data_IF_124463644519
#
_entry.id   IF_124463644519
#
_cell.length_a   1.000
_cell.length_b   1.000
_cell.length_c   1.000
_cell.angle_alpha   90.00
_cell.angle_beta   90.00
_cell.angle_gamma   90.00
#
_symmetry.space_group_name_H-M   'P 1'
#
loop_
_entity.id
_entity.type
_entity.pdbx_description
1 polymer ?
#
# COMPACT_ATOMS: atom_id res chain seq x y z
N UNK A 1 -8.95 -18.18 5.09
CA UNK A 1 -9.33 -16.87 4.85
C UNK A 1 -9.71 -16.54 7.27
N UNK A 2 -8.39 -15.35 7.30
CA UNK A 2 -8.12 -15.37 8.62
C UNK A 2 -9.38 -15.28 10.03
N UNK A 3 -9.72 -15.66 10.34
CA UNK A 3 -11.12 -15.59 11.40
C UNK A 3 -11.26 -15.25 12.28
N UNK A 4 -10.05 -14.49 12.98
CA UNK A 4 -9.67 -13.84 14.26
C UNK A 4 -8.46 -13.21 14.45
N UNK A 5 -8.71 -12.24 14.72
CA UNK A 5 -7.35 -11.12 15.37
C UNK A 5 -7.53 -11.05 16.72
N UNK A 6 -6.31 -11.34 17.32
CA UNK A 6 -5.66 -11.36 18.96
C UNK A 6 -5.47 -9.41 18.84
N UNK A 7 -5.52 -9.02 20.11
CA UNK A 7 -5.45 -8.09 20.40
C UNK A 7 -3.20 -7.42 20.50
N UNK A 8 -2.97 -8.75 20.38
CA UNK A 8 -1.40 -8.68 20.42
C UNK A 8 -0.56 -8.23 18.92
N UNK A 9 -1.32 -9.01 18.17
CA UNK A 9 -1.33 -8.75 16.54
C UNK A 9 -1.48 -7.06 16.01
N UNK A 10 -2.63 -6.70 16.66
CA UNK A 10 -3.14 -5.46 16.39
C UNK A 10 -2.25 -4.37 16.70
N UNK A 11 -1.62 -4.66 18.07
CA UNK A 11 -0.84 -4.01 18.61
C UNK A 11 0.19 -3.72 17.97
N UNK A 12 1.16 -5.03 17.41
CA UNK A 12 2.03 -5.11 16.59
C UNK A 12 1.98 -4.75 15.39
N UNK A 13 0.80 -4.37 14.72
CA UNK A 13 0.61 -3.55 13.40
C UNK A 13 0.82 -2.41 13.80
N UNK A 14 0.04 -1.99 14.98
CA UNK A 14 -0.20 -0.64 14.87
C UNK A 14 0.96 0.22 14.85
N UNK A 15 2.26 -0.71 15.79
CA UNK A 15 3.44 -0.23 16.15
C UNK A 15 4.64 -0.11 15.09
N UNK A 16 4.28 -0.93 13.82
CA UNK A 16 4.79 -1.46 12.55
C UNK A 16 4.39 -0.47 11.69
N UNK A 17 3.15 0.45 11.80
CA UNK A 17 2.65 1.00 10.42
C UNK A 17 2.71 2.59 11.62
N UNK A 18 2.97 2.73 12.45
CA UNK A 18 3.80 4.15 12.84
C UNK A 18 5.14 4.05 12.58
N UNK A 19 5.96 3.41 12.63
CA UNK A 19 7.31 3.71 12.56
C UNK A 19 7.43 3.57 11.23
N UNK A 20 6.81 3.24 9.96
CA UNK A 20 6.40 3.65 8.40
C UNK A 20 6.20 4.18 8.00
N UNK A 21 5.50 5.03 8.83
CA UNK A 21 4.54 6.01 8.45
C UNK A 21 3.29 6.07 7.88
N UNK A 22 3.09 4.87 7.62
CA UNK A 22 1.62 4.01 7.50
C UNK A 22 0.56 5.22 8.14
N UNK A 23 0.50 5.07 9.48
CA UNK A 23 -0.81 5.52 10.31
C UNK A 23 -1.02 6.67 10.18
N UNK A 24 -0.21 7.62 9.53
CA UNK A 24 -0.33 8.74 9.09
C UNK A 24 -1.28 9.29 8.14
N UNK A 25 -1.54 8.18 7.02
CA UNK A 25 -1.93 7.91 5.74
C UNK A 25 -3.50 7.20 5.78
N UNK A 26 -3.51 6.71 6.63
CA UNK A 26 -4.75 6.29 6.84
C UNK A 26 -5.96 7.54 7.45
N UNK A 27 -7.38 7.53 6.99
CA UNK A 27 -8.39 8.26 6.92
C UNK A 27 -8.55 8.79 8.49
N UNK A 28 -9.39 9.18 9.17
CA UNK A 28 -9.82 9.40 10.34
C UNK A 28 -10.67 8.09 10.70
N UNK A 29 -11.46 7.73 10.15
CA UNK A 29 -12.52 6.84 10.09
C UNK A 29 -11.82 5.50 10.47
N UNK A 30 -10.56 4.84 9.10
CA UNK A 30 -9.73 3.79 9.74
C UNK A 30 -8.80 3.93 10.98
N UNK A 31 -8.77 4.93 11.26
CA UNK A 31 -7.81 5.31 12.60
C UNK A 31 -8.93 5.22 13.98
N UNK A 32 -9.95 5.46 13.65
CA UNK A 32 -10.90 5.86 14.84
C UNK A 32 -11.19 4.30 15.03
N UNK A 33 -11.79 3.39 13.34
CA UNK A 33 -12.39 2.02 13.76
C UNK A 33 -11.05 1.01 14.09
N UNK A 34 -10.05 1.39 13.62
CA UNK A 34 -8.78 0.51 13.97
C UNK A 34 -8.54 0.67 15.30
N UNK A 35 -8.24 2.23 16.17
CA UNK A 35 -8.61 1.95 17.92
C UNK A 35 -9.57 1.28 18.92
N UNK A 36 -10.86 1.65 18.29
CA UNK A 36 -12.37 0.93 18.87
C UNK A 36 -11.94 -0.32 18.40
N UNK A 37 -11.69 -1.21 17.61
CA UNK A 37 -11.24 -2.74 17.18
C UNK A 37 -10.01 -3.13 18.34
N UNK A 38 -8.77 -2.71 18.50
CA UNK A 38 -7.66 -2.49 19.36
C UNK A 38 -8.38 -2.63 20.50
N UNK A 39 -9.38 -1.45 21.15
CA UNK A 39 -9.66 -1.45 22.58
C UNK A 39 -10.41 -2.72 22.92
N UNK A 40 -11.83 -3.14 22.06
CA UNK A 40 -12.74 -4.12 22.01
C UNK A 40 -11.50 -5.47 21.99
N UNK A 41 -10.83 -5.71 21.33
CA UNK A 41 -9.67 -6.79 21.36
C UNK A 41 -9.17 -7.11 22.58
N UNK A 42 -8.77 -5.87 23.35
CA UNK A 42 -8.01 -6.00 24.65
C UNK A 42 -9.32 -6.39 26.16
N UNK A 43 -10.32 -5.81 25.77
CA UNK A 43 -11.40 -6.19 26.54
C UNK A 43 -11.97 -7.63 26.16
N UNK A 44 -12.08 -8.26 25.33
CA UNK A 44 -12.01 -9.45 25.12
C UNK A 44 -11.29 -10.82 24.46
N UNK A 45 -10.07 -10.35 24.39
CA UNK A 45 -9.19 -11.25 23.90
C UNK A 45 -9.10 -10.88 22.40
N UNK A 46 -9.92 -10.96 21.46
CA UNK A 46 -10.03 -11.35 20.42
C UNK A 46 -11.22 -10.51 19.81
N UNK A 47 -11.07 -10.45 18.51
CA UNK A 47 -12.10 -10.14 17.26
C UNK A 47 -12.58 -10.86 16.67
N UNK A 48 -13.92 -11.65 16.52
CA UNK A 48 -14.10 -12.89 16.00
C UNK A 48 -15.37 -12.52 14.75
N UNK A 49 -15.96 -11.22 14.60
CA UNK A 49 -16.77 -11.21 13.80
C UNK A 49 -16.89 -10.70 12.36
N UNK A 50 -16.99 -11.88 11.76
CA UNK A 50 -16.43 -11.84 10.15
C UNK A 50 -16.54 -10.17 9.44
N UNK A 51 -17.60 -9.65 10.03
CA UNK A 51 -17.68 -7.95 8.86
C UNK A 51 -16.79 -7.60 9.59
N UNK A 52 -16.59 -7.24 10.72
CA UNK A 52 -15.20 -6.51 11.31
C UNK A 52 -13.89 -6.82 11.12
N UNK A 53 -13.74 -7.90 11.47
CA UNK A 53 -12.78 -8.64 10.84
C UNK A 53 -12.32 -8.48 9.20
N UNK A 54 -13.35 -8.85 8.23
CA UNK A 54 -12.94 -8.18 6.65
C UNK A 54 -12.70 -6.56 6.52
N UNK A 55 -13.42 -5.78 7.67
CA UNK A 55 -12.84 -4.01 7.56
C UNK A 55 -11.87 -4.60 7.76
N UNK A 56 -11.06 -4.79 9.20
CA UNK A 56 -9.93 -4.33 10.04
C UNK A 56 -8.49 -5.06 9.21
N UNK A 57 -9.14 -6.59 8.31
CA UNK A 57 -7.83 -6.69 7.46
C UNK A 57 -7.21 -5.60 6.37
N UNK A 58 -7.98 -5.14 5.96
CA UNK A 58 -7.75 -4.07 4.71
C UNK A 58 -7.46 -2.76 5.41
N UNK A 59 -7.55 -2.65 6.53
CA UNK A 59 -6.20 -1.77 7.19
C UNK A 59 -5.13 -2.01 7.94
N UNK A 60 -4.97 -3.27 8.20
CA UNK A 60 -3.97 -4.20 8.16
C UNK A 60 -3.09 -4.11 7.11
N UNK A 61 -3.29 -4.48 5.81
CA UNK A 61 -2.70 -4.52 4.54
C UNK A 61 -2.23 -3.30 4.36
N UNK A 62 -2.93 -2.13 4.57
CA UNK A 62 -2.14 -0.56 4.31
C UNK A 62 -1.06 -0.46 5.40
N UNK A 63 -1.24 -0.92 6.45
CA UNK A 63 -0.31 -0.56 7.63
C UNK A 63 0.53 -1.21 7.55
N UNK A 64 0.54 -2.41 6.79
CA UNK A 64 1.54 -3.49 6.34
C UNK A 64 2.86 -3.30 5.30
N UNK A 65 1.83 -2.46 4.28
CA UNK A 65 2.22 -1.85 3.02
C UNK A 65 3.61 -1.22 3.08
N UNK A 66 4.65 -1.86 2.43
CA UNK A 66 6.23 -1.27 2.53
C UNK A 66 6.41 -0.11 1.42
N UNK A 67 7.43 0.71 1.83
CA UNK A 67 7.67 1.58 0.86
C UNK A 67 7.85 1.27 -0.67
N UNK A 68 8.61 -0.14 -0.54
CA UNK A 68 9.01 -0.63 -1.79
C UNK A 68 7.84 -1.31 -2.33
N UNK A 69 6.78 -1.62 -1.85
CA UNK A 69 5.28 -2.18 -2.54
C UNK A 69 4.62 -1.27 -2.90
N UNK A 70 4.29 -0.21 -2.22
CA UNK A 70 3.96 0.73 -2.67
C UNK A 70 4.91 1.60 -4.02
N UNK A 71 5.66 1.53 -3.92
CA UNK A 71 6.95 2.04 -5.24
C UNK A 71 6.65 1.34 -6.51
N UNK A 72 6.29 0.05 -6.07
CA UNK A 72 6.17 -0.85 -7.29
C UNK A 72 5.02 -1.06 -7.76
N UNK A 73 3.97 -0.70 -7.09
CA UNK A 73 2.51 -0.22 -7.48
C UNK A 73 2.36 1.30 -8.34
N UNK A 74 2.86 2.01 -8.05
CA UNK A 74 3.18 3.36 -8.50
C UNK A 74 3.55 3.45 -9.98
N UNK A 75 4.95 2.72 -9.46
CA UNK A 75 5.93 2.33 -10.77
C UNK A 75 5.36 2.09 -11.90
N UNK A 76 4.20 0.95 -11.67
CA UNK A 76 3.98 0.10 -12.85
C UNK A 76 2.71 0.73 -13.29
N UNK A 77 1.73 1.48 -12.51
CA UNK A 77 0.86 2.91 -12.94
C UNK A 77 1.39 3.38 -13.98
N UNK A 78 2.14 3.91 -13.92
CA UNK A 78 2.79 5.06 -14.15
C UNK A 78 3.93 4.74 -15.48
N UNK A 79 4.41 3.69 -15.53
CA UNK A 79 4.99 2.95 -16.46
C UNK A 79 4.20 2.44 -17.35
N UNK A 80 2.92 2.04 -17.42
CA UNK A 80 1.95 1.59 -18.32
C UNK A 80 1.33 3.27 -18.96
N UNK A 81 0.96 4.12 -18.09
CA UNK A 81 0.77 5.58 -18.20
C UNK A 81 1.53 5.85 -19.54
N UNK A 82 3.20 5.84 -19.48
CA UNK A 82 4.39 6.26 -20.00
C UNK A 82 4.42 5.48 -21.23
N UNK A 83 3.99 3.54 -21.26
CA UNK A 83 4.01 3.22 -22.43
C UNK A 83 3.00 3.78 -23.30
N UNK A 84 1.59 3.89 -22.92
CA UNK A 84 0.56 4.15 -23.82
C UNK A 84 1.02 5.61 -24.70
N UNK A 85 1.32 6.37 -23.73
CA UNK A 85 1.32 7.75 -23.94
C UNK A 85 2.48 7.25 -25.19
N UNK A 86 4.00 6.79 -24.95
CA UNK A 86 4.90 6.46 -25.92
C UNK A 86 4.25 6.22 -27.50
N UNK A 87 3.83 4.92 -27.18
CA UNK A 87 2.97 4.62 -28.45
C UNK A 87 2.39 5.29 -28.94
N UNK A 88 1.50 6.03 -28.38
CA UNK A 88 0.41 7.32 -29.66
C UNK A 88 1.34 8.10 -30.01
N UNK A 89 2.54 8.29 -29.52
CA UNK A 89 3.41 9.79 -29.79
C UNK A 89 4.15 9.21 -30.89
N UNK A 90 4.56 7.66 -31.19
CA UNK A 90 5.61 7.66 -32.00
C UNK A 90 7.80 7.62 -31.16
N UNK A 91 6.96 7.77 -30.21
CA UNK A 91 8.08 8.28 -29.18
C UNK A 91 9.36 6.96 -29.43
N UNK A 92 8.77 5.71 -29.28
CA UNK A 92 9.77 4.45 -29.54
C UNK A 92 10.42 4.68 -30.66
N UNK A 93 10.02 5.17 -31.86
CA UNK A 93 10.81 5.08 -32.95
C UNK A 93 12.26 6.00 -32.99
N UNK A 94 12.22 7.28 -32.28
CA UNK A 94 13.36 7.77 -32.12
C UNK A 94 14.07 7.36 -30.61
N UNK A 95 13.31 6.97 -29.32
CA UNK A 95 14.03 6.23 -28.20
C UNK A 95 13.28 4.54 -28.13
N UNK A 96 14.12 3.90 -29.01
CA UNK A 96 13.84 2.33 -29.00
C UNK A 96 13.99 2.13 -27.24
N UNK A 97 14.97 2.57 -26.34
CA UNK A 97 15.88 1.87 -25.03
C UNK A 97 14.37 2.15 -24.19
N UNK A 98 13.88 3.18 -23.88
CA UNK A 98 12.66 3.65 -23.42
C UNK A 98 11.88 2.65 -22.90
N UNK A 99 11.68 2.16 -24.57
CA UNK A 99 10.65 0.95 -24.36
C UNK A 99 11.07 -0.51 -23.68
N UNK A 100 12.46 -0.78 -23.44
CA UNK A 100 13.13 -1.26 -22.28
C UNK A 100 12.80 -1.69 -21.31
N UNK A 101 13.31 0.42 -20.87
CA UNK A 101 13.51 0.49 -19.43
C UNK A 101 11.89 0.21 -18.76
N UNK A 102 11.00 0.85 -19.55
CA UNK A 102 9.47 0.46 -18.45
C UNK A 102 9.18 -0.53 -18.84
N UNK A 103 9.80 -1.95 -19.43
CA UNK A 103 9.63 -2.96 -18.53
C UNK A 103 10.48 -3.54 -17.88
N UNK A 104 11.31 -3.08 -17.34
CA UNK A 104 12.62 -3.27 -16.10
C UNK A 104 12.17 -3.09 -14.97
N UNK A 105 12.28 -4.18 -13.71
CA UNK A 105 11.50 -4.00 -12.93
C UNK A 105 12.28 -2.32 -11.84
N UNK A 106 13.35 -2.49 -12.39
CA UNK A 106 14.41 -1.35 -11.24
C UNK A 106 13.85 -0.43 -12.00
N UNK A 107 13.63 0.05 -13.38
CA UNK A 107 13.14 1.17 -13.89
C UNK A 107 11.61 1.39 -13.40
N UNK A 108 10.48 0.58 -13.25
CA UNK A 108 9.42 0.67 -12.54
C UNK A 108 9.39 1.12 -11.23
N UNK A 109 10.58 0.38 -10.62
CA UNK A 109 10.58 0.81 -8.89
C UNK A 109 11.42 2.20 -8.89
N UNK A 110 11.96 2.51 -9.64
CA UNK A 110 12.35 4.03 -9.48
C UNK A 110 11.61 5.13 -10.08
N UNK A 111 10.54 4.73 -11.02
CA UNK A 111 9.42 5.35 -11.63
C UNK A 111 8.67 5.61 -9.95
N UNK A 112 8.03 4.60 -9.54
CA UNK A 112 7.59 4.64 -8.10
C UNK A 112 7.98 5.42 -6.95
N UNK A 113 9.37 5.19 -6.81
CA UNK A 113 9.65 6.22 -6.04
C UNK A 113 9.93 7.82 -6.15
N UNK A 114 10.20 7.75 -7.36
CA UNK A 114 10.02 9.70 -7.66
C UNK A 114 7.96 9.99 -7.98
N UNK A 115 7.37 9.15 -7.97
CA UNK A 115 6.07 9.27 -7.69
C UNK A 115 5.56 10.24 -6.43
N UNK A 116 6.28 9.46 -5.58
CA UNK A 116 5.96 9.65 -4.00
C UNK A 116 6.37 11.13 -3.19
N UNK A 117 7.48 11.42 -4.55
CA UNK A 117 7.56 13.07 -3.80
C UNK A 117 7.23 14.17 -4.73
N UNK A 118 5.83 14.51 -4.49
CA UNK A 118 5.42 15.83 -4.93
C UNK A 118 6.01 17.04 -4.70
N UNK A 119 7.17 17.15 -5.77
CA UNK A 119 7.38 18.46 -5.06
C UNK A 119 6.81 19.42 -5.53
#
# INVERSE_FOLDING_TARGET
>A
MKMLIPHTELFSVFRKGLRNGNWYRLDNWEKAFYKATMLYAKLKNRVMNPKVVSIILKIIEKLKETPYLRALKNGLEKAKAMFSFCETNGVFGWCPRLREWLKTPAYIIWLGFNSLHKL
#
